data_IF_671661385154
#
_entry.id   IF_671661385154
#
_cell.length_a   1.000
_cell.length_b   1.000
_cell.length_c   1.000
_cell.angle_alpha   90.00
_cell.angle_beta   90.00
_cell.angle_gamma   90.00
#
_symmetry.space_group_name_H-M   'P 1'
#
loop_
_entity.id
_entity.type
_entity.pdbx_description
1 polymer ?
#
# COMPACT_ATOMS: atom_id res chain seq x y z
N UNK A 1 -54.58 20.32 -9.91
CA UNK A 1 -54.77 18.83 -9.56
C UNK A 1 -53.49 18.55 -8.94
N UNK A 2 -53.22 18.61 -7.93
CA UNK A 2 -51.76 18.63 -6.98
C UNK A 2 -51.71 17.03 -6.65
N UNK A 3 -51.16 16.37 -7.46
CA UNK A 3 -50.69 15.03 -6.81
C UNK A 3 -49.37 14.45 -6.43
N UNK A 4 -49.83 15.05 -4.56
CA UNK A 4 -49.30 14.24 -3.89
C UNK A 4 -47.81 13.53 -3.85
N UNK A 5 -46.56 14.42 -3.49
CA UNK A 5 -45.28 13.75 -3.07
C UNK A 5 -45.51 12.82 -2.14
N UNK A 6 -45.44 10.95 -2.29
CA UNK A 6 -45.41 10.39 -0.90
C UNK A 6 -45.04 9.36 -1.93
N UNK A 7 -43.95 8.74 -2.08
CA UNK A 7 -42.77 7.97 -2.20
C UNK A 7 -40.92 7.93 -2.00
N UNK A 8 -41.21 8.60 -1.35
CA UNK A 8 -39.58 9.65 -1.29
C UNK A 8 -38.87 9.62 0.54
N UNK A 9 -39.42 8.37 1.08
CA UNK A 9 -39.22 8.02 2.46
C UNK A 9 -39.08 6.65 3.01
N UNK A 10 -38.66 5.84 2.18
CA UNK A 10 -37.91 4.24 2.34
C UNK A 10 -36.97 3.68 1.73
N UNK A 11 -35.73 4.64 1.45
CA UNK A 11 -34.73 3.75 1.15
C UNK A 11 -33.11 5.23 1.20
N UNK A 12 -33.64 6.11 2.76
CA UNK A 12 -32.21 6.45 2.82
C UNK A 12 -31.60 6.26 3.81
N UNK A 13 -31.49 4.87 4.02
CA UNK A 13 -30.78 4.08 5.25
C UNK A 13 -29.96 2.78 4.57
N UNK A 14 -28.73 3.52 3.73
CA UNK A 14 -27.52 1.92 3.79
C UNK A 14 -26.32 2.67 3.19
N UNK A 15 -26.24 4.24 3.01
CA UNK A 15 -25.25 5.07 3.02
C UNK A 15 -24.48 5.18 5.32
N UNK A 16 -24.35 3.80 5.65
CA UNK A 16 -23.80 3.82 6.55
C UNK A 16 -22.14 3.71 6.12
N UNK A 17 -21.77 5.29 6.99
CA UNK A 17 -20.15 5.79 6.92
C UNK A 17 -19.81 4.81 7.54
N UNK A 18 -19.67 3.91 7.45
CA UNK A 18 -18.21 2.95 8.41
C UNK A 18 -17.17 3.22 8.09
N UNK A 19 -16.79 4.45 9.08
CA UNK A 19 -15.43 4.66 9.50
C UNK A 19 -15.19 3.31 9.74
N UNK A 20 -13.83 2.89 9.16
CA UNK A 20 -13.33 1.71 8.88
C UNK A 20 -12.02 1.59 9.44
N UNK A 21 -11.80 1.48 10.73
CA UNK A 21 -10.32 0.98 11.17
C UNK A 21 -9.79 -0.42 10.47
N UNK A 22 -9.00 -0.10 10.24
CA UNK A 22 -8.41 -1.21 9.32
C UNK A 22 -7.76 -1.95 10.89
N UNK A 23 -8.16 -2.83 11.55
CA UNK A 23 -7.63 -3.89 12.46
C UNK A 23 -7.05 -5.08 11.26
N UNK A 24 -5.67 -4.31 11.49
CA UNK A 24 -4.48 -5.47 11.11
C UNK A 24 -4.32 -6.67 12.37
N UNK A 25 -5.08 -7.72 11.74
CA UNK A 25 -4.90 -8.76 12.28
C UNK A 25 -3.15 -9.06 11.95
N UNK A 26 -2.46 -8.87 13.36
CA UNK A 26 -0.74 -8.92 13.49
C UNK A 26 -1.02 -10.90 13.00
N UNK A 27 -0.50 -11.03 11.81
CA UNK A 27 0.14 -12.18 11.34
C UNK A 27 1.17 -12.40 12.12
N UNK A 28 1.51 -12.82 13.36
CA UNK A 28 2.05 -13.04 13.95
C UNK A 28 3.84 -12.48 13.74
N UNK A 29 3.91 -11.24 14.10
CA UNK A 29 5.32 -10.22 14.15
C UNK A 29 6.60 -11.71 14.59
N UNK A 30 7.32 -11.98 13.67
CA UNK A 30 8.64 -12.20 13.82
C UNK A 30 9.24 -11.72 15.00
N UNK A 31 10.47 -12.11 15.21
CA UNK A 31 11.14 -11.62 16.17
C UNK A 31 12.26 -9.95 16.15
N UNK A 32 11.39 -9.83 14.79
CA UNK A 32 12.13 -7.70 14.73
C UNK A 32 10.96 -6.96 14.74
N UNK A 33 9.73 -6.73 15.43
CA UNK A 33 8.80 -5.62 15.21
C UNK A 33 9.10 -5.13 16.72
N UNK A 34 9.60 -3.97 16.73
CA UNK A 34 10.62 -2.95 17.99
C UNK A 34 9.41 -1.91 17.67
N UNK A 35 8.18 -2.03 18.89
CA UNK A 35 7.37 -0.46 18.77
C UNK A 35 8.28 0.62 19.32
N UNK A 36 7.96 1.61 19.66
CA UNK A 36 8.45 3.20 20.08
C UNK A 36 7.20 3.55 20.74
N UNK A 37 7.66 3.85 21.58
CA UNK A 37 6.06 4.61 22.51
C UNK A 37 6.87 6.45 23.14
N UNK A 38 5.86 7.06 22.61
CA UNK A 38 6.22 8.89 23.06
C UNK A 38 5.24 8.82 23.99
N UNK A 39 6.09 9.35 25.36
CA UNK A 39 5.33 10.17 26.28
C UNK A 39 5.89 11.21 26.31
N UNK A 40 4.86 12.48 27.15
CA UNK A 40 5.69 13.64 26.84
C UNK A 40 5.62 14.15 28.17
N UNK A 41 6.66 15.27 28.93
CA UNK A 41 6.84 15.95 30.32
C UNK A 41 7.46 17.49 29.62
N UNK A 42 7.88 18.47 30.49
CA UNK A 42 7.81 19.76 29.99
C UNK A 42 9.17 20.60 29.68
N UNK A 43 9.18 21.37 29.06
CA UNK A 43 10.13 22.13 28.88
C UNK A 43 10.69 22.79 29.39
N UNK A 44 12.15 22.70 30.01
CA UNK A 44 12.59 23.96 30.60
C UNK A 44 13.96 24.27 29.60
N UNK A 45 14.26 25.43 29.14
CA UNK A 45 15.71 25.42 28.35
C UNK A 45 16.93 25.23 28.86
N UNK A 46 17.66 24.29 28.47
CA UNK A 46 18.70 23.31 28.75
C UNK A 46 19.69 23.35 27.87
N UNK A 47 20.90 23.72 27.21
CA UNK A 47 21.83 23.27 26.87
C UNK A 47 21.76 21.28 26.11
N UNK A 48 21.61 20.77 24.84
CA UNK A 48 21.51 19.76 24.89
C UNK A 48 22.88 19.12 24.99
N UNK A 49 22.57 18.16 25.56
CA UNK A 49 23.93 17.02 25.93
C UNK A 49 24.28 16.30 24.42
N UNK A 50 25.14 15.32 24.48
CA UNK A 50 25.68 14.69 23.30
C UNK A 50 24.39 13.50 23.46
N UNK A 51 24.05 13.10 22.14
CA UNK A 51 22.58 12.33 21.76
C UNK A 51 21.12 12.21 21.38
N UNK A 52 21.15 13.73 21.41
CA UNK A 52 19.91 14.74 20.89
C UNK A 52 19.62 14.30 19.50
N UNK A 53 18.24 14.29 18.36
CA UNK A 53 18.42 14.34 17.53
C UNK A 53 18.95 15.65 16.49
N UNK A 54 19.90 15.69 16.12
CA UNK A 54 20.54 17.18 15.30
C UNK A 54 19.17 17.65 14.21
N UNK A 55 18.90 19.15 15.21
CA UNK A 55 18.28 20.48 14.49
C UNK A 55 17.54 19.64 12.88
N UNK A 56 16.92 19.92 12.66
CA UNK A 56 16.03 19.42 11.63
C UNK A 56 17.02 20.51 10.68
N UNK A 57 17.99 19.71 9.61
CA UNK A 57 18.51 20.81 8.46
C UNK A 57 17.63 21.56 7.91
N UNK A 58 17.34 22.65 7.35
CA UNK A 58 16.36 23.39 6.28
C UNK A 58 16.69 22.50 4.96
N UNK A 59 16.13 22.35 4.53
CA UNK A 59 15.90 21.91 2.93
C UNK A 59 16.93 22.01 1.96
N UNK A 60 17.17 23.62 1.68
CA UNK A 60 18.47 23.96 1.29
C UNK A 60 20.20 23.94 1.67
N UNK A 61 20.02 23.43 2.82
CA UNK A 61 21.35 22.58 3.86
C UNK A 61 21.66 21.47 2.86
N UNK A 62 20.28 21.01 1.97
CA UNK A 62 20.71 19.47 1.47
C UNK A 62 21.61 19.42 0.38
N UNK A 63 22.95 19.43 0.03
CA UNK A 63 23.27 19.40 -1.52
C UNK A 63 22.95 17.83 -2.13
N UNK A 64 23.29 17.57 -2.90
CA UNK A 64 23.22 15.99 -4.03
C UNK A 64 24.29 15.79 -4.31
N UNK A 65 25.66 16.37 -3.48
CA UNK A 65 26.92 16.00 -3.13
C UNK A 65 26.99 14.78 -2.94
N UNK A 66 27.30 13.58 -2.61
CA UNK A 66 27.24 12.29 -1.96
C UNK A 66 28.62 12.03 -2.18
N UNK A 67 29.80 12.70 -2.63
CA UNK A 67 30.81 12.68 -1.64
C UNK A 67 31.44 12.22 -0.23
N UNK A 68 32.28 11.47 0.11
CA UNK A 68 32.18 11.75 1.53
C UNK A 68 32.45 12.80 1.99
N UNK A 69 31.83 13.42 3.04
CA UNK A 69 32.05 15.00 3.35
C UNK A 69 33.10 14.89 4.57
N UNK A 70 34.34 15.56 4.48
CA UNK A 70 35.41 15.88 5.19
C UNK A 70 34.85 16.39 6.58
N UNK A 71 34.86 15.29 7.25
CA UNK A 71 34.59 15.22 8.89
C UNK A 71 33.20 14.78 9.49
N UNK A 72 33.25 13.65 10.19
CA UNK A 72 32.43 13.19 10.97
C UNK A 72 31.44 11.94 9.92
N UNK A 73 32.41 11.28 9.59
CA UNK A 73 32.03 9.51 9.42
C UNK A 73 31.75 9.14 10.76
N UNK A 74 30.54 8.35 11.17
CA UNK A 74 30.45 7.47 11.68
C UNK A 74 31.56 6.88 12.50
N UNK A 75 31.76 6.67 13.83
CA UNK A 75 33.16 6.18 14.26
C UNK A 75 32.95 4.71 14.18
N UNK A 76 34.18 4.27 13.25
CA UNK A 76 33.98 2.67 12.77
C UNK A 76 34.50 1.98 13.86
N UNK A 77 33.42 1.37 14.39
CA UNK A 77 33.12 -0.09 15.23
C UNK A 77 33.84 -1.13 15.07
N UNK A 78 33.97 -1.68 13.36
CA UNK A 78 34.54 -2.63 13.35
C UNK A 78 35.80 -2.18 13.38
N UNK A 79 36.49 -1.65 12.76
CA UNK A 79 38.06 -1.28 13.15
C UNK A 79 38.79 -1.47 14.24
N UNK A 80 38.02 -1.33 15.86
CA UNK A 80 38.09 -1.52 16.71
C UNK A 80 38.16 -2.77 17.61
N UNK A 81 38.67 -3.97 16.56
CA UNK A 81 39.46 -5.15 17.69
C UNK A 81 37.70 -5.98 18.33
N UNK A 82 36.64 -5.80 17.72
CA UNK A 82 35.73 -7.15 17.80
C UNK A 82 36.66 -8.64 17.46
N UNK A 83 36.67 -9.28 18.69
CA UNK A 83 37.63 -10.44 18.73
C UNK A 83 36.50 -11.57 17.36
N UNK A 84 37.22 -11.18 16.26
CA UNK A 84 36.41 -11.98 15.37
C UNK A 84 37.62 -12.93 15.49
N UNK A 85 37.48 -13.94 16.26
CA UNK A 85 38.33 -15.52 16.65
C UNK A 85 37.73 -15.72 15.04
N UNK A 86 39.20 -15.57 14.36
CA UNK A 86 39.15 -16.53 12.97
C UNK A 86 38.97 -18.15 13.79
N UNK A 87 38.24 -18.24 14.47
CA UNK A 87 37.88 -19.96 14.28
C UNK A 87 38.18 -20.66 13.05
N UNK A 88 39.26 -21.48 12.91
CA UNK A 88 39.53 -21.74 11.87
C UNK A 88 38.83 -22.08 11.05
N UNK A 89 38.21 -21.74 9.52
CA UNK A 89 36.79 -22.13 9.03
C UNK A 89 37.46 -23.30 9.16
N UNK A 90 35.90 -24.42 9.71
CA UNK A 90 36.01 -25.76 9.10
C UNK A 90 36.16 -25.88 7.69
N UNK A 91 37.43 -26.77 7.08
CA UNK A 91 37.50 -26.98 5.72
C UNK A 91 36.30 -27.26 5.19
N UNK A 92 35.89 -26.07 4.51
CA UNK A 92 34.50 -25.92 3.64
C UNK A 92 34.99 -25.05 2.98
N UNK A 93 34.91 -25.72 1.50
CA UNK A 93 34.62 -25.31 0.35
C UNK A 93 35.01 -23.85 0.13
N UNK A 94 36.20 -24.11 -1.01
CA UNK A 94 36.82 -22.91 -1.61
C UNK A 94 35.95 -21.90 -2.30
N UNK A 95 34.21 -22.27 -2.13
CA UNK A 95 33.61 -21.00 -2.25
C UNK A 95 33.13 -20.30 -1.12
N UNK A 96 33.13 -18.80 -1.01
CA UNK A 96 32.92 -17.90 0.10
C UNK A 96 31.30 -18.07 0.35
N UNK A 97 31.18 -17.30 1.51
CA UNK A 97 29.14 -17.40 1.39
C UNK A 97 28.30 -17.19 0.64
N UNK A 98 27.65 -17.95 -0.17
CA UNK A 98 27.30 -16.90 -1.23
C UNK A 98 25.42 -16.69 -0.25
N UNK A 99 25.85 -15.46 -0.06
CA UNK A 99 24.27 -14.60 0.45
C UNK A 99 23.50 -14.66 -0.89
N UNK A 100 22.26 -15.57 -0.35
CA UNK A 100 21.06 -15.99 -1.91
C UNK A 100 20.54 -15.09 -1.02
N UNK A 101 19.92 -13.85 -2.11
CA UNK A 101 18.47 -12.85 -2.02
C UNK A 101 17.37 -13.78 -2.86
N UNK A 102 16.51 -13.94 -1.69
CA UNK A 102 15.46 -14.37 -2.63
C UNK A 102 14.10 -13.37 -2.52
N UNK A 103 13.38 -13.25 -3.55
CA UNK A 103 12.41 -12.55 -3.81
C UNK A 103 10.98 -12.75 -2.87
N UNK A 104 10.62 -11.74 -1.74
CA UNK A 104 9.72 -12.10 -0.69
C UNK A 104 8.61 -10.89 -1.16
N UNK A 105 7.09 -11.21 -1.43
CA UNK A 105 6.39 -10.52 -2.15
C UNK A 105 6.08 -9.45 0.02
N UNK A 106 5.88 -8.19 -0.27
CA UNK A 106 5.51 -7.35 0.54
C UNK A 106 3.93 -7.77 0.97
N UNK A 107 4.33 -8.21 2.27
CA UNK A 107 2.82 -8.62 3.10
C UNK A 107 1.75 -7.53 3.75
N UNK A 108 2.09 -6.14 2.76
CA UNK A 108 1.44 -4.76 2.98
C UNK A 108 -0.25 -5.21 2.68
N UNK A 109 -0.98 -4.76 3.78
CA UNK A 109 -2.35 -4.85 3.57
C UNK A 109 -2.45 -3.56 2.94
N UNK A 110 -3.38 -3.31 1.81
CA UNK A 110 -3.82 -2.29 1.14
C UNK A 110 -5.86 -2.47 1.01
N UNK A 111 -6.03 -1.32 0.96
CA UNK A 111 -7.46 -1.42 0.57
C UNK A 111 -7.77 -1.50 -0.77
N UNK A 112 -8.72 -2.42 -1.28
CA UNK A 112 -9.51 -2.83 -3.16
C UNK A 112 -8.67 -1.66 -3.46
N UNK A 113 -8.39 -2.13 -5.00
CA UNK A 113 -7.80 -0.76 -5.76
C UNK A 113 -8.51 -1.45 -7.16
N UNK A 114 -10.25 -0.39 -6.52
CA UNK A 114 -10.67 -0.27 -7.51
C UNK A 114 -10.61 -0.18 -9.17
N UNK A 115 -9.66 0.68 -9.42
CA UNK A 115 -9.17 1.45 -10.74
C UNK A 115 -7.83 0.43 -11.24
N UNK A 116 -7.02 -0.40 -10.28
CA UNK A 116 -5.89 -1.19 -11.10
C UNK A 116 -6.66 -2.23 -12.28
N UNK A 117 -5.51 -2.37 -12.97
CA UNK A 117 -5.03 -3.27 -13.96
C UNK A 117 -4.30 -3.92 -13.66
N UNK A 118 -3.97 -4.88 -12.74
CA UNK A 118 -2.93 -5.66 -12.43
C UNK A 118 -1.84 -6.57 -13.57
N UNK A 119 -2.57 -6.76 -14.68
CA UNK A 119 -2.40 -7.39 -16.17
C UNK A 119 -0.73 -6.38 -16.02
N UNK A 120 -1.75 -4.96 -16.71
CA UNK A 120 -0.92 -3.65 -17.07
C UNK A 120 0.32 -3.21 -16.09
N UNK A 121 -0.38 -2.88 -14.56
CA UNK A 121 0.46 -2.25 -13.73
C UNK A 121 1.64 -3.23 -12.88
N UNK A 122 1.04 -4.17 -12.83
CA UNK A 122 2.06 -4.83 -12.17
C UNK A 122 2.89 -5.85 -13.38
N UNK A 123 2.49 -6.25 -14.57
CA UNK A 123 3.22 -7.48 -14.92
C UNK A 123 3.43 -6.85 -16.42
N UNK A 124 3.57 -5.59 -16.38
CA UNK A 124 3.63 -4.95 -18.03
C UNK A 124 2.93 -5.47 -19.19
N UNK A 125 2.16 -5.95 -19.66
CA UNK A 125 0.99 -6.30 -20.58
C UNK A 125 0.42 -4.82 -20.79
N UNK A 126 1.25 -4.60 -22.33
CA UNK A 126 0.16 -3.64 -22.95
C UNK A 126 -0.07 -3.88 -24.55
N UNK A 127 -1.26 -3.00 -25.07
CA UNK A 127 -1.62 -3.32 -25.97
C UNK A 127 -1.36 -1.77 -27.05
N UNK A 128 0.45 -1.80 -27.03
CA UNK A 128 0.62 -0.83 -27.92
C UNK A 128 0.47 0.37 -28.21
N UNK A 129 -0.03 0.76 -29.44
CA UNK A 129 -0.87 2.49 -29.39
C UNK A 129 -2.20 1.97 -29.25
N UNK A 130 -2.91 1.04 -28.79
CA UNK A 130 -4.01 1.31 -28.46
C UNK A 130 -4.60 1.07 -26.80
N UNK A 131 -2.89 0.81 -26.02
CA UNK A 131 -2.87 0.92 -24.35
C UNK A 131 -4.23 2.42 -24.06
N UNK A 132 -4.12 3.47 -24.21
CA UNK A 132 -4.81 4.66 -24.11
C UNK A 132 -5.79 4.35 -23.77
N UNK A 133 -7.00 4.01 -24.81
CA UNK A 133 -7.50 3.51 -24.86
C UNK A 133 -8.67 2.05 -24.52
N UNK A 134 -7.96 1.07 -24.15
CA UNK A 134 -8.03 0.19 -22.79
C UNK A 134 -7.84 0.74 -21.75
N UNK A 135 -7.03 1.98 -21.29
CA UNK A 135 -6.91 2.30 -20.10
C UNK A 135 -8.00 2.84 -19.94
N UNK A 136 -8.50 3.98 -20.69
CA UNK A 136 -9.60 4.63 -20.53
C UNK A 136 -10.91 4.18 -20.42
N UNK A 137 -10.90 2.70 -21.29
CA UNK A 137 -12.21 1.54 -21.33
C UNK A 137 -12.02 1.42 -19.68
N UNK A 138 -11.15 0.71 -19.17
CA UNK A 138 -11.03 0.47 -18.13
C UNK A 138 -11.17 1.22 -16.67
N UNK A 139 -10.77 2.40 -16.97
CA UNK A 139 -10.77 3.45 -15.36
C UNK A 139 -12.67 3.89 -15.95
N UNK A 140 -12.75 4.35 -16.80
CA UNK A 140 -14.93 4.63 -17.55
C UNK A 140 -15.67 3.29 -16.61
N UNK A 141 -15.38 2.12 -17.70
CA UNK A 141 -15.90 1.13 -16.83
C UNK A 141 -16.03 0.72 -15.84
N UNK A 142 -14.61 1.24 -14.35
CA UNK A 142 -14.86 0.54 -13.65
C UNK A 142 -15.70 1.85 -12.67
N UNK A 143 -15.59 3.52 -13.25
CA UNK A 143 -16.43 4.76 -12.73
C UNK A 143 -17.48 4.46 -12.73
N UNK A 144 -18.48 3.90 -14.17
CA UNK A 144 -19.38 3.75 -14.28
C UNK A 144 -19.82 2.43 -13.26
N UNK A 145 -19.46 1.74 -13.28
CA UNK A 145 -19.80 0.47 -12.55
C UNK A 145 -19.35 0.43 -10.49
N UNK A 146 -19.23 1.84 -10.07
CA UNK A 146 -18.46 2.00 -8.69
C UNK A 146 -19.30 0.94 -8.13
N UNK A 147 -20.33 1.81 -7.87
CA UNK A 147 -21.93 1.59 -6.81
C UNK A 147 -21.73 0.05 -6.50
N UNK A 148 -21.54 -0.42 -7.24
CA UNK A 148 -21.37 -1.89 -7.76
C UNK A 148 -20.00 -2.68 -7.01
N UNK A 149 -19.21 -2.09 -7.04
CA UNK A 149 -17.65 -2.68 -7.04
C UNK A 149 -17.85 -2.53 -5.27
N UNK A 150 -18.14 -0.66 -4.73
CA UNK A 150 -18.09 -0.76 -3.13
C UNK A 150 -18.41 -1.71 -2.35
N UNK A 151 -20.00 -2.22 -3.16
CA UNK A 151 -21.10 -3.39 -2.47
C UNK A 151 -20.21 -4.48 -2.43
N UNK A 152 -20.17 -5.07 -3.89
CA UNK A 152 -19.57 -6.53 -3.82
C UNK A 152 -18.13 -6.74 -3.36
N UNK A 153 -17.30 -5.77 -3.26
CA UNK A 153 -16.04 -5.56 -2.97
C UNK A 153 -15.26 -4.40 -1.52
N UNK A 154 -16.16 -4.91 -0.47
CA UNK A 154 -16.03 -3.85 0.36
C UNK A 154 -14.92 -2.99 0.78
N UNK A 155 -14.74 -1.32 1.00
CA UNK A 155 -13.58 -0.60 1.12
C UNK A 155 -12.89 -0.56 2.24
N UNK A 156 -12.93 -1.72 3.22
CA UNK A 156 -12.92 -1.97 4.52
C UNK A 156 -11.95 -3.59 4.51
N UNK A 157 -12.20 -4.20 3.16
CA UNK A 157 -11.33 -5.40 2.78
C UNK A 157 -9.59 -5.53 3.48
N UNK A 158 -9.05 -5.77 3.67
CA UNK A 158 -7.66 -5.96 3.65
C UNK A 158 -7.22 -6.68 2.29
N UNK A 159 -6.70 -6.31 1.32
CA UNK A 159 -6.34 -6.80 0.74
C UNK A 159 -4.62 -6.91 0.39
N UNK A 160 -3.85 -8.29 0.01
CA UNK A 160 -2.48 -8.60 0.71
C UNK A 160 -1.70 -8.46 -1.05
N UNK A 161 -1.15 -8.06 -1.12
CA UNK A 161 -0.04 -8.40 -2.79
C UNK A 161 0.36 -10.34 -2.72
N UNK A 162 0.34 -11.07 -1.82
CA UNK A 162 0.29 -12.24 -1.80
C UNK A 162 -0.57 -12.55 -2.50
N UNK A 163 0.17 -13.93 -3.43
CA UNK A 163 -0.44 -14.35 -4.73
C UNK A 163 -0.22 -13.70 -5.94
N UNK A 164 0.46 -12.65 -5.72
CA UNK A 164 0.48 -12.21 -7.20
C UNK A 164 1.94 -12.52 -7.35
N UNK A 165 2.35 -13.08 -8.84
CA UNK A 165 3.53 -13.28 -8.96
C UNK A 165 4.57 -12.10 -9.16
N UNK A 166 6.03 -12.44 -8.80
CA UNK A 166 6.73 -11.40 -8.92
C UNK A 166 7.29 -10.54 -10.05
N UNK A 167 7.22 -9.73 -10.16
CA UNK A 167 7.03 -8.52 -11.05
C UNK A 167 8.40 -8.95 -11.98
N UNK A 168 8.38 -9.38 -13.17
CA UNK A 168 9.20 -9.35 -14.20
C UNK A 168 9.29 -11.00 -14.74
N UNK A 169 9.04 -11.58 -13.87
CA UNK A 169 8.30 -13.61 -14.00
C UNK A 169 7.55 -13.30 -15.03
N UNK A 170 7.88 -14.31 -15.99
CA UNK A 170 6.80 -14.65 -17.29
C UNK A 170 5.29 -15.11 -16.85
N UNK A 171 4.38 -14.31 -16.40
CA UNK A 171 3.03 -14.79 -16.02
C UNK A 171 1.98 -14.91 -17.37
N UNK A 172 1.07 -15.85 -17.31
CA UNK A 172 0.08 -15.75 -18.68
C UNK A 172 -0.52 -14.85 -18.23
N UNK A 173 -1.78 -13.58 -19.59
CA UNK A 173 -2.45 -12.79 -19.32
C UNK A 173 -3.30 -12.98 -18.34
N UNK A 174 -3.78 -12.50 -17.42
CA UNK A 174 -5.40 -12.99 -16.40
C UNK A 174 -6.30 -11.72 -16.34
N UNK A 175 -7.04 -12.14 -16.76
CA UNK A 175 -8.31 -11.25 -17.04
C UNK A 175 -9.32 -11.27 -15.74
N UNK A 176 -9.03 -10.12 -14.47
CA UNK A 176 -9.73 -9.83 -13.79
C UNK A 176 -10.96 -9.14 -13.73
N UNK A 177 -12.13 -9.84 -12.83
CA UNK A 177 -13.82 -9.60 -12.99
C UNK A 177 -13.83 -9.13 -11.55
N UNK A 178 -14.66 -8.12 -11.58
CA UNK A 178 -15.60 -8.10 -10.30
C UNK A 178 -15.89 -9.09 -9.60
N UNK A 179 -16.10 -9.44 -7.92
CA UNK A 179 -16.81 -10.56 -7.51
C UNK A 179 -18.35 -10.74 -8.00
N UNK A 180 -19.03 -11.81 -8.45
CA UNK A 180 -20.70 -11.48 -8.83
C UNK A 180 -21.23 -11.24 -7.33
N UNK A 181 -22.30 -10.68 -7.03
CA UNK A 181 -22.69 -9.91 -5.87
C UNK A 181 -23.97 -9.41 -6.49
N UNK A 182 -25.35 -10.21 -5.76
CA UNK A 182 -26.41 -9.52 -6.09
C UNK A 182 -26.63 -8.47 -5.69
N UNK A 183 -26.05 -8.28 -3.91
CA UNK A 183 -26.33 -6.84 -3.62
C UNK A 183 -25.63 -5.69 -4.26
N UNK A 184 -24.88 -6.15 -4.60
CA UNK A 184 -23.62 -4.88 -5.87
C UNK A 184 -24.80 -4.64 -6.67
N UNK A 185 -25.43 -5.72 -7.58
CA UNK A 185 -26.51 -5.19 -8.34
C UNK A 185 -27.62 -4.21 -8.47
N UNK A 186 -27.81 -4.89 -6.91
CA UNK A 186 -29.43 -3.80 -6.50
C UNK A 186 -28.28 -2.06 -6.53
N UNK A 187 -27.28 -2.30 -5.80
CA UNK A 187 -26.91 -0.58 -5.17
C UNK A 187 -26.67 0.22 -6.72
N UNK A 188 -26.13 -1.31 -7.43
CA UNK A 188 -26.13 -0.27 -9.21
C UNK A 188 -27.05 0.26 -9.65
N UNK A 189 -28.15 -0.44 -9.72
CA UNK A 189 -29.64 -0.47 -9.90
C UNK A 189 -30.16 0.86 -9.15
N UNK A 190 -29.94 1.26 -8.19
CA UNK A 190 -30.73 1.45 -7.22
C UNK A 190 -29.76 3.26 -7.41
N UNK A 191 -28.08 3.27 -7.32
CA UNK A 191 -27.83 4.43 -7.68
C UNK A 191 -28.16 5.03 -9.24
N UNK A 192 -28.22 3.97 -10.09
CA UNK A 192 -28.67 4.54 -11.70
C UNK A 192 -30.06 4.96 -12.23
N UNK A 193 -30.86 4.55 -11.18
CA UNK A 193 -32.31 5.04 -10.70
C UNK A 193 -32.41 6.58 -10.39
N UNK A 194 -32.07 6.57 -8.81
CA UNK A 194 -31.58 7.52 -8.41
C UNK A 194 -30.88 8.92 -8.82
N UNK A 195 -29.84 8.62 -9.76
CA UNK A 195 -29.30 9.36 -10.44
C UNK A 195 -30.32 10.41 -11.84
N UNK A 196 -30.74 9.39 -12.60
CA UNK A 196 -32.09 9.48 -13.31
C UNK A 196 -32.83 10.32 -12.76
N UNK A 197 -33.54 10.45 -11.74
CA UNK A 197 -34.38 11.17 -10.86
C UNK A 197 -34.08 12.32 -10.33
N UNK A 198 -32.42 12.37 -9.93
CA UNK A 198 -32.14 13.42 -9.83
C UNK A 198 -31.72 14.29 -10.17
N UNK A 199 -30.81 14.56 -11.45
CA UNK A 199 -30.81 14.99 -12.70
C UNK A 199 -31.70 15.42 -13.95
N UNK A 200 -32.33 16.55 -13.27
CA UNK A 200 -33.70 16.84 -14.35
C UNK A 200 -33.44 16.79 -16.15
#
# INVERSE_FOLDING_TARGET
>A
MKRTFSAMLLATALIGGAVCECSGGELNGGPYARRQSLGGGPSTAGSLAEGMPEPIKPIGSLGTNIAPQDGRLPTDYAGSGLPVERVAAPEQSAEGPWTVYHWQAPSTCHRPLYFENPSLERHGYSLGLAQPFASAAHFVGNAAILPYRLVAEPTCDCVYTLGHERPGTPTPLRYYRPRFSVAGGVAQAGTATGLIFLLP
#
